data_IF_444092683660
#
_entry.id   IF_444092683660
#
_cell.length_a   1.000
_cell.length_b   1.000
_cell.length_c   1.000
_cell.angle_alpha   90.00
_cell.angle_beta   90.00
_cell.angle_gamma   90.00
#
_symmetry.space_group_name_H-M   'P 1'
#
loop_
_entity.id
_entity.type
_entity.pdbx_description
1 polymer ?
#
# COMPACT_ATOMS: atom_id res chain seq x y z
N UNK A 1 -29.14 3.07 -13.87
CA UNK A 1 -28.20 4.47 -13.37
C UNK A 1 -28.60 5.20 -12.38
N UNK A 2 -29.42 5.55 -11.89
CA UNK A 2 -29.29 5.89 -10.46
C UNK A 2 -29.38 5.05 -8.89
N UNK A 3 -29.98 3.64 -9.31
CA UNK A 3 -30.05 2.59 -8.36
C UNK A 3 -28.62 1.90 -8.56
N UNK A 4 -28.01 2.27 -9.42
CA UNK A 4 -26.32 1.65 -9.12
C UNK A 4 -25.69 2.80 -8.47
N UNK A 5 -25.72 3.75 -9.00
CA UNK A 5 -24.87 5.14 -8.10
C UNK A 5 -25.61 4.57 -6.34
N UNK A 6 -26.30 4.56 -6.12
CA UNK A 6 -27.10 4.34 -5.25
C UNK A 6 -26.25 3.20 -4.14
N UNK A 7 -26.52 2.05 -5.26
CA UNK A 7 -25.78 0.99 -4.72
C UNK A 7 -24.23 1.19 -4.37
N UNK A 8 -23.31 1.48 -5.33
CA UNK A 8 -22.33 2.40 -5.09
C UNK A 8 -21.91 2.86 -3.63
N UNK A 9 -22.76 4.21 -3.88
CA UNK A 9 -22.37 5.03 -2.36
C UNK A 9 -23.10 4.08 -1.24
N UNK A 10 -24.41 2.95 -1.06
CA UNK A 10 -24.55 2.59 -0.14
C UNK A 10 -23.11 1.38 -0.01
N UNK A 11 -22.74 1.51 -0.73
CA UNK A 11 -21.53 -0.08 -0.87
C UNK A 11 -20.24 0.74 -0.25
N UNK A 12 -19.82 1.88 -0.10
CA UNK A 12 -18.76 2.41 -0.23
C UNK A 12 -19.12 3.36 1.69
N UNK A 13 -20.30 3.39 1.41
CA UNK A 13 -20.79 4.17 3.24
C UNK A 13 -20.50 2.75 3.92
N UNK A 14 -20.80 1.60 3.50
CA UNK A 14 -20.96 0.19 4.68
C UNK A 14 -19.73 0.12 4.71
N UNK A 15 -18.97 0.01 3.86
CA UNK A 15 -16.89 -0.36 3.80
C UNK A 15 -16.36 1.01 4.77
N UNK A 16 -17.06 2.43 4.33
CA UNK A 16 -16.71 3.10 5.39
C UNK A 16 -17.00 3.21 7.09
N UNK A 17 -18.12 2.73 6.98
CA UNK A 17 -18.92 2.47 8.70
C UNK A 17 -17.71 1.09 9.34
N UNK A 18 -17.58 0.09 8.54
CA UNK A 18 -16.56 -0.95 9.03
C UNK A 18 -14.93 -0.20 9.39
N UNK A 19 -15.00 0.35 8.27
CA UNK A 19 -13.30 1.23 8.79
C UNK A 19 -13.68 2.42 9.98
N UNK A 20 -14.94 3.41 10.07
CA UNK A 20 -15.18 3.78 11.24
C UNK A 20 -15.18 3.32 12.61
N UNK A 21 -15.46 1.87 12.45
CA UNK A 21 -15.52 1.04 13.74
C UNK A 21 -14.55 0.85 14.41
N UNK A 22 -13.45 1.09 13.74
CA UNK A 22 -11.74 0.57 14.17
C UNK A 22 -11.45 1.87 14.50
N UNK A 23 -11.95 3.36 14.69
CA UNK A 23 -11.76 4.62 14.72
C UNK A 23 -12.26 4.58 16.24
N UNK A 24 -13.50 3.60 16.83
CA UNK A 24 -13.69 3.77 17.94
C UNK A 24 -13.01 3.22 19.20
N UNK A 25 -12.09 2.73 18.80
CA UNK A 25 -11.06 1.34 19.74
C UNK A 25 -9.96 2.67 20.10
N UNK A 26 -9.44 3.24 19.06
CA UNK A 26 -8.52 4.49 19.35
C UNK A 26 -8.79 5.57 19.09
N UNK A 27 -10.45 6.71 19.32
CA UNK A 27 -10.46 7.87 18.33
C UNK A 27 -9.41 8.96 18.02
N UNK A 28 -8.86 9.11 18.98
CA UNK A 28 -7.29 10.33 18.88
C UNK A 28 -6.39 9.73 18.02
N UNK A 29 -5.74 8.23 18.15
CA UNK A 29 -4.92 7.92 16.97
C UNK A 29 -6.09 7.67 15.43
N UNK A 30 -6.68 7.31 15.79
CA UNK A 30 -7.90 7.78 14.50
C UNK A 30 -8.08 9.20 13.83
N UNK A 31 -8.24 10.13 14.59
CA UNK A 31 -8.41 11.27 14.04
C UNK A 31 -6.76 11.97 14.01
N UNK A 32 -5.63 11.96 14.44
CA UNK A 32 -4.39 12.05 13.99
C UNK A 32 -4.18 11.60 13.07
N UNK A 33 -4.95 10.18 12.42
CA UNK A 33 -4.30 9.40 10.90
C UNK A 33 -5.19 9.93 9.51
N UNK A 34 -6.28 10.35 10.06
CA UNK A 34 -7.20 11.34 8.95
C UNK A 34 -6.28 12.19 8.49
N UNK A 35 -6.44 12.95 9.99
CA UNK A 35 -5.73 14.40 9.58
C UNK A 35 -4.16 14.07 8.63
N UNK A 36 -2.91 13.47 9.39
CA UNK A 36 -2.14 12.62 8.34
C UNK A 36 -2.12 12.55 7.04
N UNK A 37 -3.21 11.63 6.79
CA UNK A 37 -4.11 11.72 5.44
C UNK A 37 -4.59 13.08 5.15
N UNK A 38 -4.68 13.36 5.33
CA UNK A 38 -5.12 14.86 4.71
C UNK A 38 -3.99 15.55 4.45
N UNK A 39 -3.02 15.37 4.92
CA UNK A 39 -1.79 15.85 5.15
C UNK A 39 -0.79 15.24 3.87
N UNK A 40 -0.93 14.04 4.04
CA UNK A 40 -0.06 13.50 2.65
C UNK A 40 -1.06 13.33 1.79
N UNK A 41 -2.07 13.37 1.80
CA UNK A 41 -2.97 13.51 0.29
C UNK A 41 -2.86 14.50 -0.35
N UNK A 42 -3.20 15.93 0.14
CA UNK A 42 -3.13 17.16 0.04
C UNK A 42 -1.39 17.76 -0.35
N UNK A 43 -0.47 17.15 -0.10
CA UNK A 43 0.63 17.07 0.51
C UNK A 43 1.20 16.68 -1.25
N UNK A 44 0.84 14.88 -1.44
CA UNK A 44 1.67 14.30 -2.37
C UNK A 44 0.42 14.73 -3.50
N UNK A 45 -0.80 14.01 -3.31
CA UNK A 45 -1.41 14.57 -4.55
C UNK A 45 -2.21 15.14 -4.80
N UNK A 46 -2.19 16.37 -3.77
CA UNK A 46 -2.31 18.29 -3.96
C UNK A 46 -1.83 18.53 -5.61
N UNK A 47 -0.84 18.04 -5.87
CA UNK A 47 -0.02 18.49 -7.47
C UNK A 47 -1.43 18.23 -8.60
N UNK A 48 -2.26 16.65 -8.21
CA UNK A 48 -2.85 16.47 -9.46
C UNK A 48 -4.19 16.70 -9.01
N UNK A 49 -4.06 17.53 -7.88
CA UNK A 49 -5.65 18.16 -7.35
C UNK A 49 -5.16 19.79 -8.09
N UNK A 50 -4.39 19.80 -8.00
CA UNK A 50 -3.78 21.51 -8.69
C UNK A 50 -3.98 21.42 -10.35
N UNK A 51 -4.31 20.18 -10.73
CA UNK A 51 -4.33 19.88 -12.60
C UNK A 51 -5.88 20.37 -12.49
N UNK A 52 -6.62 19.62 -11.94
CA UNK A 52 -8.45 19.91 -11.50
C UNK A 52 -8.63 21.09 -11.10
N UNK A 53 -8.05 21.86 -10.22
CA UNK A 53 -8.33 23.42 -9.25
C UNK A 53 -8.87 24.30 -10.35
N UNK A 54 -8.21 24.25 -11.09
CA UNK A 54 -8.44 26.10 -12.28
C UNK A 54 -9.49 25.40 -13.15
N UNK A 55 -10.21 24.44 -13.00
CA UNK A 55 -11.69 23.56 -13.80
C UNK A 55 -12.79 23.62 -12.78
N UNK A 56 -12.93 23.33 -11.36
CA UNK A 56 -13.67 23.21 -10.92
C UNK A 56 -14.94 24.55 -10.62
N UNK A 57 -14.49 25.91 -10.81
CA UNK A 57 -15.55 26.68 -10.69
C UNK A 57 -16.48 27.05 -11.88
N UNK A 58 -15.80 26.39 -13.28
CA UNK A 58 -16.70 26.10 -14.31
C UNK A 58 -17.31 25.00 -14.31
N UNK A 59 -16.93 23.52 -13.72
CA UNK A 59 -17.55 22.47 -13.38
C UNK A 59 -18.97 22.51 -12.40
N UNK A 60 -18.76 23.34 -11.31
CA UNK A 60 -20.10 24.21 -10.12
C UNK A 60 -21.10 24.80 -11.18
N UNK A 61 -20.46 26.00 -12.01
CA UNK A 61 -21.59 26.56 -12.80
C UNK A 61 -22.39 25.44 -14.10
N UNK A 62 -21.74 24.51 -14.23
CA UNK A 62 -22.17 23.94 -14.92
C UNK A 62 -23.38 22.30 -14.06
N UNK A 63 -22.71 22.41 -13.19
CA UNK A 63 -23.64 21.32 -12.14
C UNK A 63 -24.91 21.95 -11.92
N UNK A 64 -24.53 23.58 -11.68
CA UNK A 64 -25.82 24.22 -11.06
C UNK A 64 -26.72 24.38 -11.98
N UNK A 65 -26.61 24.80 -13.41
CA UNK A 65 -27.06 24.42 -14.70
C UNK A 65 -27.66 23.91 -14.60
N UNK A 66 -27.45 22.00 -14.41
CA UNK A 66 -27.77 21.00 -15.10
C UNK A 66 -27.59 20.77 -16.70
N UNK A 67 -26.53 20.97 -16.92
CA UNK A 67 -25.69 21.19 -18.14
C UNK A 67 -24.57 20.01 -18.30
N UNK A 68 -24.58 19.01 -17.39
CA UNK A 68 -23.71 18.05 -17.35
C UNK A 68 -24.02 16.39 -17.88
N UNK A 69 -23.42 16.02 -19.05
CA UNK A 69 -23.39 14.75 -19.90
C UNK A 69 -23.12 13.58 -18.79
N UNK A 70 -23.98 12.73 -18.96
CA UNK A 70 -24.39 11.32 -17.80
C UNK A 70 -22.93 10.89 -17.40
N UNK A 71 -21.94 10.76 -18.65
CA UNK A 71 -20.70 10.13 -18.80
C UNK A 71 -19.79 10.81 -18.03
N UNK A 72 -19.77 12.04 -17.69
CA UNK A 72 -19.36 13.19 -16.71
C UNK A 72 -19.05 12.81 -15.49
N UNK A 73 -20.70 12.71 -15.14
CA UNK A 73 -21.29 12.50 -13.78
C UNK A 73 -20.51 11.17 -13.25
N UNK A 74 -20.77 9.99 -13.85
CA UNK A 74 -20.09 8.50 -13.92
C UNK A 74 -18.39 8.28 -13.61
N UNK A 75 -18.16 9.01 -14.54
CA UNK A 75 -16.38 9.63 -13.99
C UNK A 75 -16.11 10.05 -12.88
N UNK A 76 -16.43 11.46 -12.45
CA UNK A 76 -16.81 11.81 -11.34
C UNK A 76 -16.54 10.95 -10.17
N UNK A 77 -17.92 10.01 -10.16
CA UNK A 77 -18.46 9.07 -9.19
C UNK A 77 -17.05 8.14 -9.32
N UNK A 78 -16.82 7.50 -10.82
CA UNK A 78 -15.99 6.47 -10.26
C UNK A 78 -14.29 7.15 -9.63
N UNK A 79 -13.76 8.59 -9.52
CA UNK A 79 -13.04 8.80 -9.19
C UNK A 79 -13.18 9.12 -7.41
N UNK A 80 -14.31 10.32 -7.10
CA UNK A 80 -14.59 10.59 -5.98
C UNK A 80 -14.89 8.84 -5.47
N UNK A 81 -15.99 7.87 -5.52
CA UNK A 81 -16.02 6.63 -4.42
C UNK A 81 -15.04 5.81 -4.24
N UNK A 82 -13.89 5.47 -5.21
CA UNK A 82 -12.28 4.64 -4.90
C UNK A 82 -11.72 5.64 -4.02
N UNK A 83 -11.72 7.03 -4.46
CA UNK A 83 -10.71 8.27 -3.59
C UNK A 83 -10.78 8.02 -2.02
N UNK A 84 -12.67 8.05 -1.62
CA UNK A 84 -12.52 8.28 -0.40
C UNK A 84 -12.22 6.83 0.20
N UNK A 85 -12.41 5.71 -0.37
CA UNK A 85 -12.26 4.30 0.10
C UNK A 85 -10.76 3.94 0.21
N UNK A 86 -10.06 4.44 -0.86
CA UNK A 86 -8.12 4.44 -0.42
C UNK A 86 -8.12 5.37 0.47
N UNK A 87 -8.61 6.46 0.98
CA UNK A 87 -8.22 7.44 1.55
C UNK A 87 -8.40 6.57 3.02
N UNK A 88 -9.73 6.29 3.27
CA UNK A 88 -10.22 5.69 4.47
C UNK A 88 -9.24 4.31 5.11
N UNK A 89 -8.62 3.71 3.87
CA UNK A 89 -8.11 2.54 4.14
C UNK A 89 -6.86 2.60 4.62
N UNK A 90 -6.03 4.04 4.17
CA UNK A 90 -5.01 4.08 4.58
C UNK A 90 -4.63 4.44 6.17
N UNK A 91 -5.66 5.83 6.22
CA UNK A 91 -5.83 5.91 7.79
C UNK A 91 -5.95 4.79 8.43
N UNK A 92 -7.26 4.01 8.10
CA UNK A 92 -7.12 2.36 9.09
C UNK A 92 -5.76 2.02 9.18
N UNK A 93 -4.91 1.91 8.19
CA UNK A 93 -4.15 0.96 8.56
C UNK A 93 -2.72 1.73 9.00
N UNK A 94 -2.54 2.92 9.33
CA UNK A 94 -1.56 3.75 10.23
C UNK A 94 -2.03 3.79 11.57
N UNK A 95 -3.61 3.79 11.91
CA UNK A 95 -4.01 3.82 13.02
C UNK A 95 -3.90 1.93 13.53
N UNK A 96 -3.64 1.05 12.61
CA UNK A 96 -3.16 -0.39 12.91
C UNK A 96 -2.01 -0.84 13.37
N UNK A 97 -0.99 -0.06 12.51
CA UNK A 97 0.02 -0.39 12.48
C UNK A 97 1.00 0.60 13.86
N UNK A 98 0.55 1.78 13.88
CA UNK A 98 1.18 2.60 15.02
C UNK A 98 0.90 2.30 16.59
N UNK A 99 -1.15 1.87 16.67
CA UNK A 99 -1.74 0.55 17.80
C UNK A 99 -0.63 -0.71 17.68
N UNK A 100 -0.66 -1.38 17.12
CA UNK A 100 0.21 -2.47 17.17
C UNK A 100 1.42 -2.31 17.25
N UNK A 101 2.02 -1.46 17.04
CA UNK A 101 3.73 -1.56 16.96
C UNK A 101 4.12 -0.54 18.89
N UNK A 102 3.13 -0.27 18.69
CA UNK A 102 2.65 0.75 19.88
C UNK A 102 4.03 2.19 19.66
N UNK A 103 3.01 2.87 18.63
CA UNK A 103 4.34 3.84 18.13
C UNK A 103 3.33 5.17 18.34
N UNK A 104 3.86 6.47 18.16
CA UNK A 104 2.69 7.23 17.92
C UNK A 104 2.84 7.56 16.37
N UNK A 105 1.97 7.82 15.81
CA UNK A 105 1.71 8.29 14.64
C UNK A 105 2.19 9.03 13.35
N UNK A 106 2.87 9.94 14.06
CA UNK A 106 4.05 10.96 13.64
C UNK A 106 5.42 10.30 14.61
N UNK A 107 6.46 9.34 14.05
CA UNK A 107 8.05 9.55 14.71
C UNK A 107 8.52 11.09 14.20
N UNK A 108 9.11 11.73 14.73
CA UNK A 108 10.34 12.49 14.40
C UNK A 108 11.58 11.57 14.33
N UNK A 109 12.20 11.80 13.42
CA UNK A 109 13.56 11.25 13.38
C UNK A 109 14.34 11.88 14.29
N UNK A 110 14.64 11.10 15.39
CA UNK A 110 15.63 11.79 16.85
C UNK A 110 17.09 10.83 16.53
N UNK A 111 17.62 11.28 15.37
CA UNK A 111 18.95 10.33 14.67
C UNK A 111 19.48 9.22 15.26
N UNK A 112 18.68 8.62 15.86
CA UNK A 112 19.08 7.47 16.96
C UNK A 112 18.24 5.95 16.76
N UNK A 113 16.87 6.34 16.11
CA UNK A 113 15.99 5.33 15.58
C UNK A 113 15.55 6.48 14.32
N UNK A 114 15.98 5.81 13.06
CA UNK A 114 15.11 6.35 12.01
C UNK A 114 14.39 5.84 11.34
N UNK A 115 13.10 5.56 12.04
CA UNK A 115 12.21 4.53 11.63
C UNK A 115 10.64 5.78 11.62
N UNK A 116 10.07 6.55 10.79
CA UNK A 116 8.77 7.25 10.61
C UNK A 116 7.89 5.32 10.27
N UNK A 117 7.67 5.17 10.87
CA UNK A 117 6.73 3.63 11.21
C UNK A 117 5.41 3.63 10.21
N UNK A 118 4.82 5.19 10.15
CA UNK A 118 3.14 5.53 9.87
C UNK A 118 2.77 5.80 8.44
N UNK A 119 4.01 6.08 7.61
CA UNK A 119 3.82 6.90 6.22
C UNK A 119 4.07 6.15 5.16
N UNK A 120 4.67 4.97 4.85
CA UNK A 120 5.75 4.94 3.71
C UNK A 120 5.12 4.04 2.83
N UNK A 121 4.18 3.09 2.90
CA UNK A 121 3.31 2.43 1.77
C UNK A 121 2.36 2.64 0.70
N UNK A 122 1.38 3.23 1.12
CA UNK A 122 0.34 2.66 0.07
C UNK A 122 -0.31 3.76 -0.71
N UNK A 123 0.45 4.65 -1.02
CA UNK A 123 0.19 5.94 -2.31
C UNK A 123 -0.08 5.32 -3.50
N UNK A 124 0.40 3.66 -3.87
CA UNK A 124 0.34 3.21 -5.00
C UNK A 124 -0.74 3.22 -5.12
N UNK A 125 -2.00 2.91 -4.57
CA UNK A 125 -3.27 2.17 -4.57
C UNK A 125 -4.02 3.61 -5.07
N UNK A 126 -3.60 4.70 -5.29
CA UNK A 126 -4.05 6.36 -5.68
C UNK A 126 -3.65 6.19 -7.22
N UNK A 127 -2.38 5.25 -7.71
CA UNK A 127 -2.60 5.64 -9.00
C UNK A 127 -3.60 4.81 -10.03
N UNK A 128 -4.39 3.96 -9.35
CA UNK A 128 -5.55 3.68 -10.20
C UNK A 128 -6.32 4.78 -10.30
N UNK A 129 -6.26 5.72 -9.84
CA UNK A 129 -7.56 6.97 -10.23
C UNK A 129 -6.49 7.86 -11.18
N UNK A 130 -5.18 7.51 -11.60
CA UNK A 130 -4.70 8.77 -13.13
C UNK A 130 -5.88 8.30 -14.26
N UNK A 131 -5.95 6.99 -14.69
CA UNK A 131 -6.71 6.57 -15.39
C UNK A 131 -8.20 7.20 -15.63
N UNK A 132 -9.04 7.09 -14.80
CA UNK A 132 -10.30 7.67 -14.79
C UNK A 132 -9.89 9.08 -14.39
N UNK A 133 -9.61 9.10 -13.96
CA UNK A 133 -8.77 11.52 -13.89
C UNK A 133 -8.35 11.98 -15.27
N UNK A 134 -7.31 11.43 -16.12
CA UNK A 134 -7.09 11.53 -17.44
C UNK A 134 -8.40 11.46 -18.15
N UNK A 135 -9.38 10.69 -18.24
CA UNK A 135 -10.78 10.44 -18.75
C UNK A 135 -11.28 11.47 -18.84
N UNK A 136 -11.73 11.84 -17.73
CA UNK A 136 -12.72 12.97 -17.28
C UNK A 136 -12.19 14.21 -17.53
N UNK A 137 -10.72 14.79 -17.71
CA UNK A 137 -9.86 15.69 -18.52
C UNK A 137 -10.20 15.55 -19.68
N UNK A 138 -10.14 14.69 -20.57
CA UNK A 138 -10.55 14.17 -21.51
C UNK A 138 -11.91 14.52 -21.95
N UNK A 139 -12.93 14.47 -21.21
CA UNK A 139 -14.58 14.42 -21.67
C UNK A 139 -14.52 15.82 -21.67
N UNK A 140 -14.11 16.74 -20.08
CA UNK A 140 -14.24 18.22 -20.19
C UNK A 140 -13.35 18.79 -21.10
N UNK A 141 -12.59 18.27 -22.36
CA UNK A 141 -12.25 19.42 -23.26
C UNK A 141 -13.49 18.80 -24.53
N UNK A 142 -13.94 17.65 -24.20
CA UNK A 142 -15.57 17.17 -25.65
C UNK A 142 -16.19 17.99 -25.42
N UNK A 143 -16.40 18.62 -24.05
CA UNK A 143 -17.43 19.10 -23.68
C UNK A 143 -17.43 20.19 -23.44
N UNK A 144 -16.16 21.46 -23.74
CA UNK A 144 -15.95 22.30 -24.01
C UNK A 144 -15.87 23.73 -22.49
N UNK A 145 -15.37 22.43 -21.33
CA UNK A 145 -15.17 22.35 -20.02
C UNK A 145 -13.88 23.41 -20.24
N UNK A 146 -13.56 24.92 -20.11
CA UNK A 146 -12.26 25.50 -19.86
C UNK A 146 -11.85 26.20 -18.79
N UNK A 147 -10.60 25.61 -18.20
CA UNK A 147 -10.47 26.73 -17.11
C UNK A 147 -10.98 28.05 -17.14
N UNK A 148 -10.63 28.70 -15.76
CA UNK A 148 -11.38 29.91 -15.79
C UNK A 148 -9.67 30.81 -15.50
N UNK A 149 -9.44 32.28 -16.03
CA UNK A 149 -8.97 32.93 -15.30
C UNK A 149 -8.66 33.51 -13.85
N UNK A 150 -7.62 33.74 -13.35
CA UNK A 150 -8.18 34.44 -11.81
C UNK A 150 -8.58 35.63 -12.05
N UNK A 151 -9.63 35.73 -13.45
CA UNK A 151 -10.42 37.13 -13.28
C UNK A 151 -12.06 36.87 -13.65
N UNK A 152 -11.84 35.01 -13.11
CA UNK A 152 -12.77 34.70 -13.34
C UNK A 152 -13.49 34.38 -14.90
N UNK A 153 -12.84 34.97 -15.77
CA UNK A 153 -13.20 35.05 -17.30
C UNK A 153 -13.07 33.60 -18.05
N UNK A 154 -13.09 33.51 -18.85
CA UNK A 154 -12.82 31.88 -19.77
C UNK A 154 -11.58 32.36 -20.76
N UNK A 155 -11.15 31.29 -20.89
CA UNK A 155 -9.71 31.60 -21.82
C UNK A 155 -10.71 31.02 -22.78
N UNK A 156 -9.99 32.23 -24.11
CA UNK A 156 -10.48 32.24 -25.46
C UNK A 156 -9.67 31.17 -25.93
N UNK A 157 -9.93 30.75 -27.29
CA UNK A 157 -9.08 30.40 -28.39
C UNK A 157 -7.92 30.66 -28.79
N UNK A 158 -8.23 31.67 -28.72
CA UNK A 158 -6.65 32.73 -29.16
C UNK A 158 -5.87 32.92 -28.21
N UNK A 159 -6.30 32.27 -26.76
CA UNK A 159 -5.48 32.57 -25.25
C UNK A 159 -4.82 30.96 -25.12
N UNK A 160 -5.92 30.23 -25.92
CA UNK A 160 -5.47 28.61 -25.74
C UNK A 160 -4.37 27.92 -26.72
N UNK A 161 -4.09 29.14 -27.81
CA UNK A 161 -3.11 29.09 -29.18
C UNK A 161 -1.88 29.22 -28.82
N UNK A 162 -1.59 30.83 -28.19
CA UNK A 162 -0.39 31.19 -28.20
C UNK A 162 0.48 30.70 -26.35
N UNK A 163 -0.82 29.67 -26.30
CA UNK A 163 -0.16 28.78 -24.80
C UNK A 163 0.37 27.34 -25.77
N UNK A 164 1.31 26.77 -25.48
CA UNK A 164 1.90 25.40 -25.52
C UNK A 164 0.60 24.66 -25.09
N UNK A 165 -0.31 24.03 -25.88
CA UNK A 165 -1.55 23.92 -25.50
C UNK A 165 -1.72 23.37 -24.57
N UNK A 166 -2.34 24.31 -23.29
CA UNK A 166 -2.55 23.70 -21.88
C UNK A 166 -2.94 22.39 -21.86
N UNK A 167 -3.49 21.66 -22.58
CA UNK A 167 -3.59 20.27 -22.79
C UNK A 167 -2.85 19.18 -22.84
N UNK A 168 -2.13 19.53 -24.09
CA UNK A 168 -0.78 19.30 -24.08
C UNK A 168 0.35 19.26 -22.62
N UNK A 169 0.31 20.76 -21.98
CA UNK A 169 1.38 21.14 -20.66
C UNK A 169 0.01 20.12 -19.94
N UNK A 170 -0.99 19.94 -19.78
CA UNK A 170 -1.53 19.01 -18.60
C UNK A 170 -1.16 17.71 -18.48
N UNK A 171 -1.02 17.30 -19.83
CA UNK A 171 -0.64 15.63 -20.03
C UNK A 171 0.58 15.48 -20.32
N UNK A 172 1.15 16.39 -20.72
CA UNK A 172 3.00 16.53 -20.08
C UNK A 172 3.19 16.39 -18.82
N UNK A 173 2.33 17.21 -17.95
CA UNK A 173 2.77 17.41 -16.67
C UNK A 173 1.68 16.20 -15.67
N UNK A 174 0.52 16.19 -16.44
CA UNK A 174 0.26 14.25 -15.75
C UNK A 174 1.15 13.28 -15.85
N UNK A 175 1.97 13.09 -17.05
CA UNK A 175 3.10 12.33 -17.03
C UNK A 175 4.28 12.41 -16.26
N UNK A 176 4.58 13.68 -16.11
CA UNK A 176 6.05 14.02 -15.09
C UNK A 176 5.18 13.75 -13.43
N UNK A 177 3.72 14.01 -13.26
CA UNK A 177 3.48 13.73 -12.05
C UNK A 177 3.44 12.18 -12.24
N UNK A 178 2.35 11.61 -12.67
CA UNK A 178 3.08 10.20 -12.99
C UNK A 178 4.39 9.35 -12.50
N UNK A 179 5.34 9.81 -12.95
CA UNK A 179 6.72 9.64 -12.74
C UNK A 179 7.07 10.35 -11.65
N UNK A 180 6.82 11.26 -11.03
CA UNK A 180 7.00 11.65 -10.12
C UNK A 180 6.16 11.08 -8.70
N UNK A 181 5.03 10.89 -8.78
CA UNK A 181 4.60 9.90 -7.80
C UNK A 181 4.35 8.20 -7.75
N UNK A 182 5.19 7.97 -8.63
CA UNK A 182 5.40 6.86 -9.00
C UNK A 182 7.03 6.33 -8.55
N UNK A 183 7.62 7.56 -8.45
CA UNK A 183 8.84 7.67 -8.45
C UNK A 183 8.99 7.33 -6.50
N UNK A 184 8.19 8.81 -5.80
CA UNK A 184 8.07 8.90 -4.55
C UNK A 184 7.77 7.70 -3.54
N UNK A 185 6.75 6.86 -4.18
CA UNK A 185 6.77 5.29 -2.79
C UNK A 185 7.23 4.07 -3.30
N UNK A 186 8.32 4.59 -4.56
CA UNK A 186 9.67 3.48 -4.44
C UNK A 186 10.80 4.64 -3.79
N UNK A 187 10.85 5.63 -3.71
CA UNK A 187 11.56 6.28 -2.70
C UNK A 187 11.38 6.34 -1.19
N UNK A 188 9.83 6.26 -0.67
CA UNK A 188 9.70 5.61 0.52
C UNK A 188 9.84 4.11 0.56
N UNK A 189 10.00 3.11 -0.19
CA UNK A 189 10.24 1.87 -0.62
C UNK A 189 12.18 1.90 -0.23
N UNK A 190 12.24 2.76 -0.92
CA UNK A 190 13.83 2.73 0.11
C UNK A 190 14.38 2.59 1.36
N UNK A 191 13.14 3.76 1.77
CA UNK A 191 13.29 4.13 2.88
C UNK A 191 13.24 2.70 4.36
N UNK A 192 12.05 1.92 3.65
CA UNK A 192 12.52 0.62 4.21
C UNK A 192 13.86 -0.28 4.46
N UNK A 193 14.83 0.12 4.75
CA UNK A 193 16.19 -0.70 4.77
C UNK A 193 16.22 -1.92 5.68
N UNK A 194 14.88 -1.91 6.27
CA UNK A 194 15.16 -3.23 7.08
C UNK A 194 14.45 -4.04 6.30
N UNK A 195 13.79 -4.05 5.92
CA UNK A 195 12.92 -5.33 5.13
C UNK A 195 13.97 -5.68 4.19
N UNK A 196 14.64 -4.83 3.17
CA UNK A 196 15.57 -4.85 2.04
C UNK A 196 16.89 -6.08 2.61
N UNK A 197 17.37 -5.60 3.42
CA UNK A 197 18.99 -5.68 4.45
C UNK A 197 18.16 -7.46 4.96
N UNK A 198 17.03 -7.71 5.56
CA UNK A 198 16.68 -8.85 5.95
C UNK A 198 16.48 -9.80 4.68
N UNK A 199 15.97 -9.06 4.09
CA UNK A 199 15.56 -9.95 2.25
C UNK A 199 17.18 -10.52 1.79
N UNK A 200 18.24 -9.64 1.92
CA UNK A 200 19.49 -9.91 1.46
C UNK A 200 20.00 -10.65 2.34
N UNK A 201 20.27 -10.59 3.22
CA UNK A 201 20.39 -11.37 4.24
C UNK A 201 20.06 -13.14 4.46
N UNK A 202 18.43 -13.07 4.21
CA UNK A 202 18.42 -13.96 4.09
C UNK A 202 18.42 -14.74 2.47
N UNK A 203 18.43 -14.12 1.87
CA UNK A 203 18.82 -14.41 0.39
C UNK A 203 20.76 -14.90 0.44
N UNK A 204 21.24 -14.70 0.91
CA UNK A 204 22.57 -14.81 1.08
C UNK A 204 22.95 -16.13 2.03
N UNK A 205 22.22 -17.07 2.90
CA UNK A 205 21.76 -17.65 3.79
C UNK A 205 21.32 -19.13 2.49
N UNK A 206 20.27 -19.05 2.07
CA UNK A 206 19.48 -20.11 1.28
C UNK A 206 20.64 -20.30 0.09
N UNK A 207 20.43 -21.63 -0.30
CA UNK A 207 21.02 -22.29 -1.53
C UNK A 207 19.59 -22.04 -2.46
N UNK A 208 20.07 -22.97 -3.70
CA UNK A 208 19.00 -22.67 -4.95
C UNK A 208 18.07 -23.99 -4.72
N UNK A 209 16.45 -23.87 -5.25
CA UNK A 209 15.97 -24.79 -4.71
C UNK A 209 15.53 -24.89 -3.69
N UNK A 210 15.94 -24.13 -2.49
CA UNK A 210 15.87 -23.72 -0.96
C UNK A 210 14.05 -23.20 -0.73
N UNK A 211 13.52 -23.73 0.67
CA UNK A 211 12.61 -22.96 0.88
C UNK A 211 12.51 -22.27 2.06
N UNK A 212 12.02 -20.91 2.38
CA UNK A 212 11.43 -20.03 3.29
C UNK A 212 10.44 -19.47 3.94
N UNK A 213 10.45 -19.63 5.20
CA UNK A 213 9.31 -19.55 5.71
C UNK A 213 9.51 -17.72 6.59
N UNK A 214 8.44 -16.85 5.68
CA UNK A 214 8.18 -15.41 6.64
C UNK A 214 7.28 -15.40 7.92
N UNK A 215 7.87 -15.38 9.37
CA UNK A 215 6.72 -15.02 10.42
C UNK A 215 6.38 -13.95 10.57
N UNK A 216 5.40 -12.99 10.40
CA UNK A 216 4.81 -11.63 10.59
C UNK A 216 3.73 -11.51 11.08
N UNK A 217 3.10 -10.33 10.95
CA UNK A 217 1.75 -9.82 11.77
C UNK A 217 0.81 -10.04 10.53
N UNK A 218 -0.54 -10.37 10.72
CA UNK A 218 -1.65 -10.62 9.86
C UNK A 218 -1.54 -9.64 8.49
N UNK A 219 -1.12 -8.40 9.32
CA UNK A 219 -1.62 -7.03 8.25
C UNK A 219 -0.27 -7.60 7.24
N UNK A 220 -0.35 -7.32 5.86
CA UNK A 220 0.48 -6.74 5.24
C UNK A 220 1.68 -8.36 4.92
N UNK A 221 1.39 -8.86 5.75
CA UNK A 221 1.60 -10.54 5.71
C UNK A 221 2.55 -10.98 4.12
N UNK A 222 1.46 -11.51 3.22
CA UNK A 222 1.24 -11.11 1.91
C UNK A 222 2.62 -9.93 1.03
N UNK A 223 2.06 -9.02 1.43
CA UNK A 223 2.82 -7.80 0.72
C UNK A 223 4.61 -7.86 1.33
N UNK A 224 4.84 -8.06 2.72
CA UNK A 224 5.94 -8.31 3.17
C UNK A 224 6.74 -9.60 2.43
N UNK A 225 6.23 -11.03 1.75
CA UNK A 225 6.93 -11.89 1.32
C UNK A 225 7.02 -11.23 0.22
N UNK A 226 6.39 -11.01 -0.48
CA UNK A 226 6.45 -10.30 -2.17
C UNK A 226 7.66 -9.06 -1.90
N UNK A 227 7.86 -8.33 -0.89
CA UNK A 227 9.16 -7.61 -0.79
C UNK A 227 10.64 -8.51 -0.36
N UNK A 228 10.76 -9.79 -0.21
CA UNK A 228 11.28 -10.42 0.25
C UNK A 228 12.11 -11.29 -1.19
N UNK A 229 11.54 -10.97 -2.23
CA UNK A 229 11.41 -11.19 -3.50
C UNK A 229 13.16 -10.50 -3.82
N UNK A 230 13.36 -9.56 -3.65
CA UNK A 230 14.03 -8.56 -3.86
C UNK A 230 15.29 -9.04 -4.17
N UNK A 231 15.84 -9.25 -2.54
CA UNK A 231 17.12 -9.75 -1.70
C UNK A 231 16.71 -11.18 -2.20
N UNK A 232 16.04 -11.97 -1.74
CA UNK A 232 16.45 -13.65 -2.22
C UNK A 232 16.56 -13.84 -3.52
N UNK A 233 15.52 -13.78 -4.62
CA UNK A 233 15.16 -14.40 -5.93
C UNK A 233 15.16 -13.20 -6.78
N UNK A 234 15.97 -12.01 -7.10
CA UNK A 234 14.87 -11.29 -7.87
C UNK A 234 15.26 -11.60 -9.44
N UNK A 235 15.82 -12.58 -10.21
CA UNK A 235 15.89 -12.66 -11.29
C UNK A 235 14.47 -13.92 -11.47
N UNK A 236 14.92 -15.23 -10.22
CA UNK A 236 13.62 -15.87 -10.39
C UNK A 236 14.28 -17.42 -10.90
N UNK A 237 15.79 -17.50 -11.11
CA UNK A 237 16.43 -18.69 -11.33
C UNK A 237 17.03 -18.92 -10.29
N UNK A 238 17.15 -18.81 -9.15
CA UNK A 238 17.05 -19.58 -7.97
C UNK A 238 16.31 -21.05 -7.47
N UNK A 239 15.03 -20.61 -8.12
CA UNK A 239 14.29 -21.60 -7.57
C UNK A 239 13.56 -21.19 -6.15
N UNK A 240 13.42 -20.11 -5.51
CA UNK A 240 13.83 -20.00 -4.33
C UNK A 240 11.90 -20.07 -3.68
N UNK A 241 11.36 -20.72 -2.82
CA UNK A 241 10.14 -20.72 -2.31
C UNK A 241 9.68 -19.84 -1.42
N UNK A 242 9.05 -19.07 -1.54
CA UNK A 242 8.84 -18.36 0.18
C UNK A 242 7.40 -18.86 0.52
N UNK A 243 7.20 -18.90 1.87
CA UNK A 243 5.55 -19.25 2.82
C UNK A 243 5.63 -18.21 3.56
N UNK A 244 4.51 -17.91 4.34
CA UNK A 244 4.46 -16.65 4.93
C UNK A 244 3.22 -17.47 5.97
N UNK A 245 3.67 -16.91 7.34
CA UNK A 245 2.64 -17.65 8.55
C UNK A 245 2.27 -15.66 9.05
N UNK A 246 0.89 -15.98 9.90
CA UNK A 246 0.55 -14.67 10.88
C UNK A 246 1.11 -15.80 12.20
N UNK A 247 1.89 -14.48 13.34
CA UNK A 247 2.47 -14.62 14.47
C UNK A 247 0.99 -15.54 14.98
N UNK A 248 0.28 -15.27 14.95
CA UNK A 248 -1.19 -15.75 15.85
C UNK A 248 -1.58 -17.37 15.42
N UNK A 249 -0.87 -17.85 14.48
CA UNK A 249 -1.16 -19.22 13.83
C UNK A 249 -0.03 -20.33 14.62
N UNK A 250 -0.53 -21.26 14.34
CA UNK A 250 0.24 -22.21 15.55
C UNK A 250 1.61 -22.95 14.31
N UNK A 251 2.29 -21.56 13.72
CA UNK A 251 2.92 -22.97 12.62
C UNK A 251 4.35 -23.23 13.13
N UNK A 252 4.54 -23.03 14.45
CA UNK A 252 5.84 -23.72 15.19
C UNK A 252 5.07 -25.19 15.56
N UNK A 253 3.97 -25.50 15.60
CA UNK A 253 3.40 -26.94 15.66
C UNK A 253 3.61 -27.03 14.55
N UNK A 254 2.95 -26.47 13.37
CA UNK A 254 3.33 -26.86 12.01
C UNK A 254 4.54 -27.76 11.62
N UNK A 255 5.37 -26.58 11.83
CA UNK A 255 6.74 -27.15 11.64
C UNK A 255 7.29 -28.33 12.26
N UNK A 256 7.08 -28.65 13.53
CA UNK A 256 7.42 -29.71 14.64
C UNK A 256 6.72 -30.68 14.27
N UNK A 257 5.35 -30.93 14.41
CA UNK A 257 4.48 -32.05 14.13
C UNK A 257 4.26 -32.48 12.56
N UNK A 258 4.62 -32.18 11.87
CA UNK A 258 4.21 -32.00 10.02
C UNK A 258 2.76 -31.94 9.77
N UNK A 259 1.98 -31.46 10.53
CA UNK A 259 0.85 -30.65 10.77
C UNK A 259 0.61 -29.74 9.79
N UNK A 260 0.38 -30.28 8.03
CA UNK A 260 -0.12 -29.17 7.23
C UNK A 260 -2.14 -28.93 7.61
N UNK A 261 -2.30 -27.67 7.73
CA UNK A 261 -3.51 -27.13 8.24
C UNK A 261 -4.31 -27.38 6.89
N UNK A 262 -6.02 -27.17 7.10
CA UNK A 262 -6.69 -27.41 5.46
C UNK A 262 -6.91 -25.93 5.23
N UNK A 263 -6.07 -25.80 3.68
CA UNK A 263 -5.77 -24.90 2.85
C UNK A 263 -5.17 -23.88 3.47
N UNK A 264 -3.71 -24.15 4.29
CA UNK A 264 -2.47 -23.92 4.22
C UNK A 264 -0.92 -24.79 2.95
N UNK A 265 -0.41 -24.05 2.65
CA UNK A 265 0.67 -24.26 2.23
C UNK A 265 1.69 -25.12 3.06
N UNK A 266 1.95 -26.25 2.67
CA UNK A 266 3.02 -26.85 3.63
C UNK A 266 4.07 -26.17 3.54
N UNK A 267 4.70 -26.47 4.86
CA UNK A 267 5.77 -25.84 5.43
C UNK A 267 6.83 -26.50 6.36
N UNK A 268 6.99 -27.76 6.04
CA UNK A 268 7.53 -28.71 6.87
C UNK A 268 9.52 -28.97 6.03
N UNK A 269 8.98 -28.47 4.75
CA UNK A 269 10.43 -28.50 4.07
C UNK A 269 11.13 -27.28 4.21
N UNK A 270 10.70 -25.99 4.68
CA UNK A 270 11.38 -25.14 4.87
C UNK A 270 12.58 -25.18 5.74
N UNK A 271 14.03 -24.54 4.67
CA UNK A 271 15.46 -24.63 5.43
C UNK A 271 15.43 -23.28 5.99
N UNK A 272 14.82 -21.78 5.85
CA UNK A 272 14.98 -21.03 7.10
C UNK A 272 13.77 -20.86 7.40
N UNK A 273 13.79 -19.73 8.54
CA UNK A 273 12.76 -19.21 9.06
C UNK A 273 13.17 -17.46 9.55
N UNK A 274 12.78 -16.73 8.95
CA UNK A 274 12.58 -15.29 9.16
C UNK A 274 11.33 -15.12 10.16
N UNK A 275 11.79 -14.17 11.00
CA UNK A 275 11.03 -14.10 11.97
C UNK A 275 11.32 -12.19 11.82
N UNK A 276 10.22 -11.74 11.62
CA UNK A 276 9.85 -10.23 12.00
C UNK A 276 10.00 -9.51 13.27
N UNK A 277 10.43 -8.28 13.12
CA UNK A 277 10.70 -7.65 14.36
C UNK A 277 9.67 -7.56 15.43
N UNK A 278 9.61 -8.00 16.57
CA UNK A 278 8.95 -7.98 17.34
C UNK A 278 7.69 -9.15 17.77
N UNK A 279 8.12 -9.99 17.26
CA UNK A 279 7.24 -10.84 17.12
C UNK A 279 8.11 -12.07 18.10
N UNK A 280 7.44 -12.92 19.19
CA UNK A 280 8.25 -13.67 19.83
C UNK A 280 8.89 -14.34 19.33
N UNK A 281 10.26 -14.74 19.07
CA UNK A 281 10.86 -15.56 18.76
C UNK A 281 10.91 -17.31 19.23
N UNK A 282 9.89 -18.16 19.41
CA UNK A 282 10.35 -19.36 20.16
C UNK A 282 11.37 -20.27 19.59
N UNK A 283 12.04 -20.91 21.00
CA UNK A 283 12.96 -22.30 20.49
C UNK A 283 12.06 -23.40 19.48
N UNK A 284 12.97 -23.68 18.58
CA UNK A 284 12.55 -24.55 17.80
C UNK A 284 13.12 -25.69 17.49
N UNK A 285 12.79 -26.49 17.83
CA UNK A 285 13.56 -27.98 17.38
C UNK A 285 14.25 -28.15 15.92
N UNK A 286 15.47 -28.35 15.41
CA UNK A 286 16.14 -28.70 14.35
C UNK A 286 16.77 -27.22 14.08
N UNK A 287 16.05 -25.95 14.82
CA UNK A 287 16.65 -24.89 13.95
C UNK A 287 17.89 -23.98 14.86
N UNK A 288 18.65 -23.42 14.14
CA UNK A 288 19.89 -22.75 15.11
C UNK A 288 19.60 -21.24 14.54
N UNK A 289 19.76 -20.26 15.40
CA UNK A 289 20.01 -18.69 15.46
C UNK A 289 20.95 -18.67 14.29
N UNK A 290 20.70 -17.77 13.11
CA UNK A 290 22.07 -17.63 12.65
C UNK A 290 22.18 -15.86 13.47
N UNK A 291 23.70 -15.74 13.52
CA UNK A 291 24.22 -15.01 14.05
C UNK A 291 25.41 -14.13 13.40
N UNK A 292 24.83 -13.50 12.72
CA UNK A 292 25.51 -12.59 11.32
C UNK A 292 24.72 -10.99 11.47
N UNK A 293 25.77 -10.56 11.09
CA UNK A 293 25.74 -8.92 11.47
C UNK A 293 24.72 -8.42 9.77
N UNK A 294 24.44 -9.40 9.20
CA UNK A 294 23.72 -8.99 7.71
C UNK A 294 22.41 -8.66 8.29
N UNK A 295 21.86 -9.83 9.44
CA UNK A 295 20.52 -9.44 9.80
C UNK A 295 19.92 -8.34 10.39
N UNK A 296 19.76 -7.48 10.12
CA UNK A 296 18.69 -5.93 10.64
C UNK A 296 18.55 -6.32 12.11
N UNK A 297 18.57 -5.39 13.07
CA UNK A 297 18.07 -5.17 14.02
C UNK A 297 16.74 -5.35 14.50
N UNK A 298 16.31 -6.13 15.68
CA UNK A 298 15.01 -6.87 15.52
C UNK A 298 14.27 -8.18 15.13
N UNK A 299 15.02 -7.96 13.54
CA UNK A 299 14.86 -9.58 12.96
C UNK A 299 15.55 -10.77 13.47
N UNK A 300 15.14 -11.76 13.96
CA UNK A 300 16.09 -13.24 13.56
C UNK A 300 15.89 -13.91 12.62
N UNK A 301 16.79 -14.44 12.14
CA UNK A 301 16.83 -15.70 10.87
C UNK A 301 17.38 -16.66 11.87
N UNK A 302 16.44 -17.89 11.12
CA UNK A 302 16.83 -19.36 12.25
C UNK A 302 17.00 -20.46 10.35
N UNK A 303 17.92 -20.89 11.13
CA UNK A 303 18.52 -21.76 10.22
C UNK A 303 18.36 -23.53 10.27
N UNK A 304 17.89 -24.01 9.78
CA UNK A 304 17.57 -25.63 10.01
C UNK A 304 19.01 -26.04 9.57
N UNK A 305 19.55 -26.92 11.01
CA UNK A 305 20.47 -27.90 11.06
C UNK A 305 20.39 -29.08 11.32
N UNK A 306 19.04 -29.97 11.16
CA UNK A 306 18.76 -31.67 10.91
C UNK A 306 16.86 -31.53 10.10
N UNK A 307 17.14 -32.69 9.98
CA UNK A 307 16.17 -32.80 9.21
C UNK A 307 14.97 -32.97 9.85
N UNK A 308 13.51 -32.65 9.34
CA UNK A 308 12.41 -32.46 9.88
C UNK A 308 12.31 -33.83 11.09
N UNK A 309 11.95 -34.02 12.21
CA UNK A 309 11.44 -35.07 12.93
C UNK A 309 9.90 -34.99 12.98
N UNK A 310 9.48 -35.44 11.41
CA UNK A 310 7.96 -35.42 11.18
C UNK A 310 7.86 -36.99 11.70
N UNK A 311 6.98 -37.30 13.29
CA UNK A 311 6.42 -38.36 13.07
C UNK A 311 5.61 -38.73 12.12
N UNK A 312 5.66 -39.45 11.72
CA UNK A 312 4.41 -39.58 10.27
C UNK A 312 3.05 -40.59 11.29
N UNK A 313 2.22 -39.50 11.61
CA UNK A 313 0.93 -39.56 12.00
C UNK A 313 0.29 -39.89 10.73
N UNK A 314 0.45 -41.02 10.29
CA UNK A 314 -0.77 -41.77 9.97
C UNK A 314 -2.01 -41.89 10.06
N UNK A 315 -2.56 -41.01 9.18
CA UNK A 315 -4.82 -40.75 9.92
C UNK A 315 -4.75 -42.64 9.94
N UNK A 316 -5.52 -42.50 10.78
CA UNK A 316 -6.57 -43.35 11.22
C UNK A 316 -7.55 -43.03 10.51
#
# INVERSE_FOLDING_TARGET
SICTILALVVLGLFNTLIQISRFTDDPWRGLGAIILSVVAFVGFWGVIAWLILPMLPELYRRLKADHIPIQVTYLMLAIIVPFWVIFLKNAELWVYETAFLDQPLLQIPDGKNERPVGAGVNGRYQMILLVPIWWLLLEFRRHGVRPLKSDGSQFTEADLRCQPSWALMAGRSMLVVYLICAMLPLWAYAQFHDVSQASHALGDELEDGEEFLLVTYPRQGTHRLYQMRLGVDPLGDREIMGHWRDDTTPWKDEIETCLVPYRAGDIHAVDAILIWEGVDTPNIDNFEKVMSDAVPEGWTLLRRVSEPNCQTYLPL
#
